data_IF_153654346870
#
_entry.id   IF_153654346870
#
_cell.length_a   1.000
_cell.length_b   1.000
_cell.length_c   1.000
_cell.angle_alpha   90.00
_cell.angle_beta   90.00
_cell.angle_gamma   90.00
#
_symmetry.space_group_name_H-M   'P 1'
#
loop_
_entity.id
_entity.type
_entity.pdbx_description
1 polymer ?
#
# COMPACT_ATOMS: atom_id res chain seq x y z
N UNK A 1 37.81 -36.66 -15.52
CA UNK A 1 38.24 -35.33 -15.43
C UNK A 1 36.64 -34.31 -16.20
N UNK A 2 35.88 -33.74 -15.21
CA UNK A 2 34.98 -32.92 -15.81
C UNK A 2 34.12 -32.84 -14.49
N UNK A 3 34.83 -31.50 -13.61
CA UNK A 3 34.04 -30.65 -12.93
C UNK A 3 32.38 -29.82 -13.06
N UNK A 4 31.78 -30.36 -12.56
CA UNK A 4 30.31 -29.51 -12.25
C UNK A 4 30.20 -29.01 -11.50
N UNK A 5 30.49 -27.47 -11.47
CA UNK A 5 29.79 -26.81 -10.35
C UNK A 5 28.73 -26.84 -10.00
N UNK A 6 28.38 -27.66 -8.53
CA UNK A 6 26.65 -27.06 -8.48
C UNK A 6 26.39 -25.89 -7.65
N UNK A 7 25.71 -25.01 -8.22
CA UNK A 7 25.54 -23.63 -7.85
C UNK A 7 24.47 -24.18 -6.41
N UNK A 8 25.65 -23.99 -4.91
CA UNK A 8 24.66 -24.37 -3.64
C UNK A 8 24.45 -23.06 -3.37
N UNK A 9 23.49 -22.05 -3.43
CA UNK A 9 23.29 -20.72 -3.39
C UNK A 9 22.22 -20.57 -2.19
N UNK A 10 23.04 -20.85 -1.10
CA UNK A 10 22.73 -20.14 0.74
C UNK A 10 21.21 -20.17 0.83
N UNK A 11 20.73 -21.29 1.24
CA UNK A 11 19.37 -20.92 1.94
C UNK A 11 19.28 -21.30 3.24
N UNK A 12 20.22 -21.78 4.32
CA UNK A 12 20.15 -21.54 5.21
C UNK A 12 20.36 -19.84 5.70
N UNK A 13 20.86 -18.93 5.32
CA UNK A 13 21.01 -17.54 5.29
C UNK A 13 20.07 -16.63 5.68
N UNK A 14 18.99 -17.00 4.87
CA UNK A 14 17.62 -16.32 5.16
C UNK A 14 16.83 -17.06 6.19
N UNK A 15 16.63 -17.66 6.36
CA UNK A 15 15.77 -18.36 7.97
C UNK A 15 16.52 -18.06 8.94
N UNK A 16 18.46 -17.99 8.72
CA UNK A 16 18.62 -17.23 10.49
C UNK A 16 18.78 -15.53 10.06
N UNK A 17 18.56 -14.85 8.90
CA UNK A 17 18.05 -13.20 9.27
C UNK A 17 16.72 -12.75 9.57
N UNK A 18 16.16 -13.68 9.01
CA UNK A 18 14.18 -13.72 9.34
C UNK A 18 14.41 -13.85 10.76
N UNK A 19 14.94 -15.26 11.68
CA UNK A 19 15.05 -15.13 13.14
C UNK A 19 15.69 -14.06 13.72
N UNK A 20 16.59 -13.67 13.33
CA UNK A 20 17.66 -12.63 13.55
C UNK A 20 16.80 -10.94 14.00
N UNK A 21 16.12 -11.30 12.91
CA UNK A 21 15.25 -9.93 12.80
C UNK A 21 14.39 -9.81 13.36
N UNK A 22 13.55 -11.05 13.93
CA UNK A 22 12.69 -11.26 15.19
C UNK A 22 13.11 -10.90 17.05
N UNK A 23 14.48 -11.26 16.95
CA UNK A 23 15.11 -12.03 18.17
C UNK A 23 16.21 -10.28 18.11
N UNK A 24 16.46 -9.42 17.59
CA UNK A 24 16.69 -8.10 17.66
C UNK A 24 15.79 -6.89 17.76
N UNK A 25 15.17 -6.97 17.06
CA UNK A 25 14.24 -6.31 16.57
C UNK A 25 13.08 -5.60 17.50
N UNK A 26 12.81 -5.97 18.68
CA UNK A 26 11.44 -5.91 19.72
C UNK A 26 10.43 -5.78 19.01
N UNK A 27 9.77 -6.19 17.86
CA UNK A 27 8.60 -5.65 17.16
C UNK A 27 7.24 -5.64 18.04
N UNK A 28 7.34 -6.74 19.05
CA UNK A 28 6.15 -6.05 20.03
C UNK A 28 6.69 -5.71 21.01
N UNK A 29 7.04 -4.43 21.16
CA UNK A 29 7.21 -3.36 22.33
C UNK A 29 6.44 -3.55 23.93
N UNK A 30 5.64 -4.20 23.67
CA UNK A 30 4.54 -4.65 24.94
C UNK A 30 4.16 -5.79 24.74
N UNK A 31 3.50 -5.96 24.06
CA UNK A 31 2.49 -7.98 24.19
C UNK A 31 2.83 -8.60 22.69
N UNK A 32 3.13 -9.86 22.92
CA UNK A 32 2.76 -10.87 21.86
C UNK A 32 1.45 -11.06 21.17
N UNK A 33 1.38 -11.25 19.74
CA UNK A 33 0.28 -11.51 19.63
C UNK A 33 -0.43 -13.09 20.08
N UNK A 34 -1.61 -12.84 20.49
CA UNK A 34 -2.09 -14.18 20.95
C UNK A 34 -1.60 -15.14 20.11
N UNK A 35 -1.97 -15.38 18.55
CA UNK A 35 -1.53 -16.32 17.68
C UNK A 35 -1.13 -15.53 16.42
N UNK A 36 0.20 -16.07 15.79
CA UNK A 36 0.99 -16.11 14.59
C UNK A 36 0.59 -17.23 13.26
N UNK A 37 0.27 -16.77 12.46
CA UNK A 37 0.12 -17.41 11.39
C UNK A 37 1.47 -17.47 10.44
N UNK A 38 2.23 -18.43 10.20
CA UNK A 38 3.43 -17.93 8.95
C UNK A 38 3.03 -18.78 7.88
N UNK A 39 2.27 -17.41 6.91
CA UNK A 39 2.09 -17.94 5.75
C UNK A 39 3.55 -17.93 4.77
N UNK A 40 4.29 -19.02 5.09
CA UNK A 40 5.24 -19.74 4.73
C UNK A 40 5.43 -21.36 3.94
N UNK A 41 6.27 -21.61 3.15
CA UNK A 41 6.27 -22.70 2.97
C UNK A 41 7.39 -23.13 4.13
N UNK A 42 7.52 -24.93 4.49
CA UNK A 42 8.48 -25.58 5.79
C UNK A 42 8.63 -24.27 6.99
N UNK A 43 7.35 -23.72 7.26
CA UNK A 43 7.80 -22.72 8.68
C UNK A 43 7.72 -23.66 9.89
N UNK A 44 6.98 -24.62 9.62
CA UNK A 44 7.06 -25.57 10.60
C UNK A 44 7.62 -27.00 10.56
N UNK A 45 9.03 -26.59 9.32
CA UNK A 45 9.80 -28.01 9.27
C UNK A 45 10.76 -28.10 10.41
N UNK A 46 11.27 -28.95 11.25
CA UNK A 46 12.42 -28.78 11.70
C UNK A 46 13.56 -29.02 11.11
N UNK A 47 15.02 -28.56 10.81
CA UNK A 47 16.31 -28.49 10.08
C UNK A 47 16.64 -29.95 10.10
N UNK A 48 17.94 -30.09 9.22
CA UNK A 48 18.52 -31.21 9.75
C UNK A 48 18.29 -32.40 10.88
N UNK A 49 17.22 -33.02 10.49
CA UNK A 49 16.42 -34.33 11.31
C UNK A 49 15.74 -34.07 12.38
N UNK A 50 15.63 -32.86 12.59
CA UNK A 50 14.90 -32.46 13.89
C UNK A 50 15.83 -31.88 14.67
N UNK A 51 17.02 -31.38 14.71
CA UNK A 51 18.11 -31.13 15.43
C UNK A 51 18.47 -29.41 15.67
N UNK A 52 17.60 -28.86 14.67
CA UNK A 52 17.22 -27.54 14.35
C UNK A 52 15.39 -27.17 14.13
N UNK A 53 15.40 -26.62 16.00
CA UNK A 53 13.77 -26.12 15.41
C UNK A 53 13.25 -25.46 14.81
N UNK A 54 11.92 -25.71 14.10
CA UNK A 54 11.27 -25.25 13.27
C UNK A 54 11.01 -23.48 13.33
N UNK A 55 10.78 -22.47 12.80
CA UNK A 55 10.75 -21.49 13.09
C UNK A 55 8.94 -21.40 13.99
N UNK A 56 8.45 -22.01 13.47
CA UNK A 56 6.83 -21.80 14.71
C UNK A 56 7.56 -22.22 15.85
N UNK A 57 8.55 -23.44 16.07
CA UNK A 57 9.10 -23.65 17.64
C UNK A 57 9.65 -22.56 18.45
N UNK A 58 10.60 -21.87 16.92
CA UNK A 58 11.54 -20.76 18.05
C UNK A 58 10.38 -19.47 18.24
N UNK A 59 9.48 -19.23 17.69
CA UNK A 59 8.97 -18.35 18.01
C UNK A 59 7.72 -18.37 19.33
N UNK A 60 7.26 -19.87 19.49
CA UNK A 60 7.18 -20.45 20.41
C UNK A 60 7.94 -20.20 21.95
N UNK A 61 9.24 -20.42 21.41
CA UNK A 61 9.93 -20.45 22.40
C UNK A 61 10.39 -19.02 22.98
N UNK A 62 9.93 -17.93 22.16
CA UNK A 62 10.23 -16.59 22.97
C UNK A 62 9.21 -15.81 23.43
N UNK A 63 7.60 -16.86 23.56
CA UNK A 63 7.16 -16.10 24.01
C UNK A 63 5.86 -16.36 23.41
N UNK A 64 5.81 -16.09 22.04
CA UNK A 64 4.27 -16.58 21.45
C UNK A 64 4.13 -17.45 21.94
N UNK A 65 2.46 -17.05 22.18
CA UNK A 65 1.53 -18.22 22.60
C UNK A 65 1.03 -19.37 22.11
N UNK A 66 0.86 -19.06 21.01
CA UNK A 66 0.24 -20.18 19.51
C UNK A 66 0.82 -19.94 18.32
N UNK A 67 1.80 -20.64 17.70
CA UNK A 67 1.84 -20.45 16.12
C UNK A 67 1.23 -21.74 14.85
N UNK A 68 0.90 -21.16 13.63
CA UNK A 68 0.37 -22.16 12.48
C UNK A 68 1.51 -21.57 11.87
N UNK A 69 1.72 -22.63 11.15
CA UNK A 69 2.58 -23.00 9.84
C UNK A 69 2.88 -24.19 9.06
N UNK A 70 3.46 -24.47 8.30
CA UNK A 70 3.26 -25.58 6.89
C UNK A 70 4.58 -26.22 7.54
N UNK A 71 4.38 -27.69 7.91
CA UNK A 71 5.31 -28.81 7.57
C UNK A 71 6.24 -29.19 6.39
N UNK A 72 5.42 -28.60 5.43
CA UNK A 72 6.35 -29.23 4.06
C UNK A 72 5.85 -27.83 2.76
N UNK A 73 6.56 -27.82 2.04
CA UNK A 73 6.01 -26.90 1.01
C UNK A 73 4.43 -27.45 0.60
N UNK A 74 3.68 -26.32 -0.16
CA UNK A 74 2.08 -26.33 -0.11
C UNK A 74 1.91 -25.49 -1.36
N UNK A 75 0.87 -25.82 -1.76
CA UNK A 75 0.37 -25.13 -3.14
C UNK A 75 -0.12 -23.57 -2.48
N UNK A 76 -0.46 -22.74 -3.47
CA UNK A 76 -0.94 -21.51 -2.95
C UNK A 76 -2.14 -21.14 -3.08
N UNK A 77 -2.82 -22.37 -3.54
CA UNK A 77 -4.11 -22.38 -3.70
C UNK A 77 -4.49 -23.14 -2.44
N UNK A 78 -4.07 -24.29 -1.63
CA UNK A 78 -4.22 -25.13 -0.69
C UNK A 78 -3.93 -24.52 0.71
N UNK A 79 -2.93 -23.53 0.27
CA UNK A 79 -2.67 -22.54 1.77
C UNK A 79 -3.74 -21.30 1.43
N UNK A 80 -3.67 -20.76 0.52
CA UNK A 80 -4.87 -19.57 0.66
C UNK A 80 -6.61 -20.20 1.13
N UNK A 81 -7.07 -21.20 0.49
CA UNK A 81 -8.30 -22.28 0.77
C UNK A 81 -8.24 -22.38 2.80
N UNK A 82 -7.00 -22.91 3.10
CA UNK A 82 -6.84 -23.37 4.59
C UNK A 82 -6.91 -21.75 5.29
N UNK A 83 -5.95 -20.51 4.90
CA UNK A 83 -5.87 -19.81 5.54
C UNK A 83 -7.41 -18.70 5.51
N UNK A 84 -8.14 -18.74 4.52
CA UNK A 84 -9.69 -18.07 4.17
C UNK A 84 -10.66 -18.97 5.21
N UNK A 85 -10.56 -20.32 4.97
CA UNK A 85 -11.55 -20.84 6.09
C UNK A 85 -11.35 -21.02 7.55
N UNK A 86 -9.64 -20.99 7.74
CA UNK A 86 -9.37 -20.52 9.44
C UNK A 86 -9.84 -19.00 9.80
N UNK A 87 -9.82 -18.21 9.24
CA UNK A 87 -9.85 -16.93 9.50
C UNK A 87 -11.28 -16.57 9.51
N UNK A 88 -12.17 -17.59 8.69
CA UNK A 88 -14.06 -16.76 8.91
C UNK A 88 -14.31 -17.83 9.87
N UNK A 89 -13.88 -18.95 10.88
CA UNK A 89 -14.29 -19.35 11.69
C UNK A 89 -13.33 -18.67 12.75
N UNK A 90 -12.36 -18.18 12.80
CA UNK A 90 -11.64 -17.06 13.67
C UNK A 90 -12.49 -16.00 14.20
N UNK A 91 -12.85 -15.55 13.26
CA UNK A 91 -13.90 -14.19 12.95
C UNK A 91 -15.34 -14.84 13.70
N UNK A 92 -15.74 -15.90 13.36
CA UNK A 92 -17.13 -16.20 13.61
C UNK A 92 -16.96 -16.49 15.26
N UNK A 93 -15.99 -15.80 16.08
CA UNK A 93 -15.40 -16.39 17.19
C UNK A 93 -15.65 -17.54 18.11
N UNK A 94 -14.97 -18.29 17.08
CA UNK A 94 -14.58 -20.07 17.46
C UNK A 94 -13.15 -20.21 18.09
N UNK A 95 -12.76 -21.07 18.55
CA UNK A 95 -11.32 -20.87 19.54
C UNK A 95 -10.46 -21.38 18.17
N UNK A 96 -9.22 -21.63 18.73
CA UNK A 96 -8.42 -21.73 17.54
C UNK A 96 -8.49 -23.02 17.50
N UNK A 97 -8.83 -23.92 18.20
CA UNK A 97 -8.68 -25.27 18.06
C UNK A 97 -9.72 -25.41 17.22
N UNK A 98 -10.91 -25.20 17.60
CA UNK A 98 -12.16 -25.48 17.01
C UNK A 98 -11.89 -24.90 15.08
N UNK A 99 -11.77 -23.67 15.12
CA UNK A 99 -11.33 -22.97 13.59
C UNK A 99 -10.83 -24.21 12.78
N UNK A 100 -9.23 -24.38 13.53
CA UNK A 100 -8.31 -25.23 13.42
C UNK A 100 -9.13 -27.09 12.34
N UNK A 101 -9.90 -27.32 13.33
CA UNK A 101 -10.61 -28.61 13.28
C UNK A 101 -11.33 -28.29 12.01
N UNK A 102 -12.13 -27.81 12.13
CA UNK A 102 -13.21 -27.01 11.23
C UNK A 102 -12.64 -26.72 9.47
N UNK A 103 -11.14 -26.26 9.74
CA UNK A 103 -10.53 -25.92 8.45
C UNK A 103 -9.52 -27.73 7.68
N UNK A 104 -9.43 -28.44 9.09
CA UNK A 104 -9.30 -29.89 8.58
C UNK A 104 -10.25 -30.26 7.84
N UNK A 105 -11.71 -30.40 8.10
CA UNK A 105 -12.70 -31.10 7.46
C UNK A 105 -13.16 -30.16 6.45
N UNK A 106 -13.09 -29.28 6.33
CA UNK A 106 -13.28 -28.67 5.14
C UNK A 106 -12.37 -29.22 4.17
N UNK A 107 -11.00 -28.51 3.87
CA UNK A 107 -9.60 -28.90 3.05
C UNK A 107 -9.98 -30.54 2.89
N UNK A 108 -10.17 -31.33 4.02
CA UNK A 108 -10.38 -33.16 3.42
C UNK A 108 -11.58 -33.30 2.33
N UNK A 109 -12.82 -32.65 2.96
CA UNK A 109 -14.07 -32.64 1.77
C UNK A 109 -14.19 -31.90 0.50
N UNK A 110 -12.87 -30.95 0.42
CA UNK A 110 -12.47 -30.50 -0.77
C UNK A 110 -11.43 -31.20 -1.39
N UNK A 111 -10.83 -32.75 -0.95
CA UNK A 111 -9.95 -33.11 -1.53
C UNK A 111 -8.51 -32.86 -1.54
N UNK A 112 -8.03 -31.51 -0.68
CA UNK A 112 -6.82 -31.06 -0.59
C UNK A 112 -5.58 -32.00 -0.19
N UNK A 113 -5.25 -32.41 -1.33
CA UNK A 113 -4.06 -33.26 -0.24
C UNK A 113 -2.93 -33.13 0.96
N UNK A 114 -2.47 -31.74 0.62
CA UNK A 114 -1.60 -31.09 1.81
C UNK A 114 -2.20 -30.63 2.94
N UNK A 115 -3.73 -30.97 3.13
CA UNK A 115 -4.61 -30.52 4.72
C UNK A 115 -3.64 -30.92 5.70
N UNK A 116 -2.90 -31.94 5.57
CA UNK A 116 -2.26 -32.49 6.74
C UNK A 116 -0.72 -31.75 7.00
N UNK A 117 -0.31 -30.70 6.29
CA UNK A 117 0.66 -29.91 6.27
C UNK A 117 0.38 -28.67 7.16
N UNK A 118 -0.56 -28.10 7.64
CA UNK A 118 -0.81 -27.11 8.32
C UNK A 118 -0.97 -28.03 9.94
N UNK A 119 0.17 -26.94 10.52
CA UNK A 119 0.45 -27.55 12.11
C UNK A 119 0.28 -26.40 12.97
N UNK A 120 -0.01 -26.69 14.27
CA UNK A 120 -0.53 -25.68 15.61
C UNK A 120 0.89 -25.95 16.32
N UNK A 121 1.29 -25.04 16.81
CA UNK A 121 2.29 -24.77 17.82
C UNK A 121 1.82 -23.67 18.84
N UNK A 122 2.03 -24.53 20.31
CA UNK A 122 1.68 -23.55 21.38
C UNK A 122 1.77 -24.05 22.63
N UNK A 123 1.94 -23.09 23.96
CA UNK A 123 2.00 -23.96 25.09
C UNK A 123 0.60 -24.30 26.01
N UNK A 124 -0.33 -23.65 25.13
CA UNK A 124 -1.75 -23.73 25.93
C UNK A 124 -2.68 -22.61 25.28
N UNK A 125 -4.04 -22.46 25.91
CA UNK A 125 -5.02 -21.22 25.53
C UNK A 125 -5.80 -21.43 24.26
N UNK A 126 -5.49 -22.47 23.65
CA UNK A 126 -6.15 -23.14 22.49
C UNK A 126 -8.00 -22.91 22.59
N UNK A 127 -8.60 -22.81 23.18
CA UNK A 127 -9.74 -22.86 23.53
C UNK A 127 -10.46 -21.58 23.67
N UNK A 128 -9.44 -21.05 24.07
CA UNK A 128 -10.24 -19.60 24.81
C UNK A 128 -10.42 -18.55 23.19
N UNK A 129 -11.44 -18.37 22.70
CA UNK A 129 -12.08 -17.54 21.26
C UNK A 129 -10.62 -16.30 21.36
N UNK A 130 -10.52 -16.00 20.02
CA UNK A 130 -9.58 -14.81 19.54
C UNK A 130 -10.54 -13.32 19.67
N UNK A 131 -11.59 -13.63 19.65
CA UNK A 131 -12.27 -12.51 19.13
C UNK A 131 -13.69 -13.07 19.92
N UNK A 132 -14.83 -12.02 20.23
CA UNK A 132 -16.15 -12.23 20.69
C UNK A 132 -16.68 -12.56 18.72
N UNK A 133 -17.64 -12.99 19.11
CA UNK A 133 -18.69 -12.91 18.08
C UNK A 133 -19.11 -11.86 17.90
N UNK A 134 -19.34 -11.35 16.53
CA UNK A 134 -19.95 -10.35 15.90
C UNK A 134 -21.22 -10.28 16.53
N UNK A 135 -21.69 -9.74 17.31
CA UNK A 135 -23.19 -9.19 17.51
C UNK A 135 -24.00 -8.80 16.26
N UNK A 136 -24.86 -9.02 15.99
CA UNK A 136 -26.02 -8.08 14.94
C UNK A 136 -25.85 -6.72 14.72
N UNK A 137 -24.86 -5.88 15.28
CA UNK A 137 -24.85 -4.59 14.68
C UNK A 137 -23.26 -4.29 14.49
N UNK A 138 -23.12 -5.00 13.12
CA UNK A 138 -21.78 -4.68 12.57
C UNK A 138 -22.44 -3.87 11.56
N UNK A 139 -21.86 -2.39 11.44
CA UNK A 139 -22.34 -1.70 9.75
C UNK A 139 -21.76 -2.55 8.81
N UNK A 140 -22.59 -2.74 7.75
CA UNK A 140 -21.58 -3.42 6.48
C UNK A 140 -20.05 -2.45 6.50
N UNK A 141 -19.11 -3.19 6.36
CA UNK A 141 -17.89 -2.63 6.22
C UNK A 141 -17.64 -2.83 4.84
N UNK A 142 -18.42 -1.52 4.17
CA UNK A 142 -18.70 -1.20 2.99
C UNK A 142 -17.01 -0.86 2.67
N UNK A 143 -16.04 -1.21 2.44
CA UNK A 143 -14.43 -0.53 2.39
C UNK A 143 -15.09 0.38 1.10
N UNK A 144 -14.58 1.85 1.40
CA UNK A 144 -14.75 2.29 0.25
C UNK A 144 -13.52 2.52 -0.75
N UNK A 145 -13.99 2.06 -1.87
CA UNK A 145 -13.31 0.86 -2.66
C UNK A 145 -13.27 2.34 -3.86
N UNK A 146 -12.15 2.63 -3.96
CA UNK A 146 -12.18 4.08 -5.55
C UNK A 146 -11.85 2.72 -6.95
N UNK A 147 -13.59 2.68 -6.94
CA UNK A 147 -13.71 2.72 -8.54
C UNK A 147 -13.28 3.25 -9.63
N UNK A 148 -13.26 4.64 -8.99
CA UNK A 148 -12.56 5.61 -10.22
C UNK A 148 -11.89 6.74 -9.39
N UNK A 149 -11.00 6.90 -9.91
CA UNK A 149 -9.93 7.47 -9.09
C UNK A 149 -10.19 9.26 -9.10
N UNK A 150 -10.61 9.75 -10.13
CA UNK A 150 -11.30 11.13 -10.43
C UNK A 150 -13.36 11.00 -10.13
N UNK A 151 -13.79 12.19 -9.82
CA UNK A 151 -15.21 12.29 -9.31
C UNK A 151 -16.16 12.12 -11.11
N UNK A 152 -15.32 12.76 -12.18
CA UNK A 152 -15.78 12.36 -13.11
C UNK A 152 -15.87 11.53 -13.83
N UNK A 153 -15.69 9.83 -12.99
CA UNK A 153 -15.82 8.97 -13.23
C UNK A 153 -15.08 8.68 -14.79
N UNK A 154 -13.81 9.30 -14.93
CA UNK A 154 -12.97 8.91 -16.32
C UNK A 154 -12.01 7.96 -15.78
N UNK A 155 -11.51 7.49 -14.86
CA UNK A 155 -10.06 6.87 -14.77
C UNK A 155 -10.56 5.61 -13.97
N UNK A 156 -10.56 4.37 -14.77
CA UNK A 156 -10.91 3.40 -13.77
C UNK A 156 -10.05 2.94 -13.24
N UNK A 157 -10.06 2.28 -11.44
CA UNK A 157 -8.94 1.68 -10.57
C UNK A 157 -9.31 0.39 -10.88
N UNK A 158 -8.05 -0.67 -10.94
CA UNK A 158 -8.47 -1.87 -11.05
C UNK A 158 -8.97 -2.45 -9.30
N UNK A 159 -9.60 -3.22 -9.54
CA UNK A 159 -10.46 -3.94 -7.95
C UNK A 159 -9.09 -4.60 -6.73
N UNK A 160 -9.18 -4.58 -6.04
CA UNK A 160 -8.41 -4.94 -5.10
C UNK A 160 -8.22 -6.24 -5.35
N UNK A 161 -8.69 -7.38 -6.13
CA UNK A 161 -8.43 -8.57 -6.56
C UNK A 161 -7.51 -8.49 -7.57
N UNK A 162 -7.95 -7.32 -8.34
CA UNK A 162 -6.91 -7.32 -10.06
C UNK A 162 -5.75 -6.22 -9.44
N UNK A 163 -5.23 -6.24 -8.06
CA UNK A 163 -4.39 -5.12 -7.67
C UNK A 163 -3.22 -6.13 -7.25
N UNK A 164 -2.65 -6.97 -8.19
CA UNK A 164 -1.14 -7.74 -7.49
C UNK A 164 -0.15 -7.33 -7.91
N UNK A 165 0.93 -8.19 -6.82
CA UNK A 165 2.27 -7.57 -7.36
C UNK A 165 3.42 -6.24 -6.58
N UNK A 166 1.84 -5.03 -6.48
CA UNK A 166 2.65 -3.79 -6.50
C UNK A 166 2.31 -3.12 -4.63
N UNK A 167 2.38 -4.58 -3.83
CA UNK A 167 2.66 -4.06 -2.39
C UNK A 167 3.59 -3.58 -1.58
N UNK A 168 4.74 -3.65 -2.10
CA UNK A 168 6.35 -2.79 -1.96
C UNK A 168 6.26 -1.45 -2.89
N UNK A 169 5.56 -1.39 -3.56
CA UNK A 169 5.77 -0.22 -4.38
C UNK A 169 5.23 0.89 -3.66
N UNK A 170 3.19 0.48 -2.87
CA UNK A 170 2.46 0.78 -2.61
C UNK A 170 3.09 1.42 -0.98
N UNK A 171 4.08 0.24 -0.14
CA UNK A 171 4.31 0.51 1.09
C UNK A 171 5.62 1.78 1.34
N UNK A 172 6.44 1.69 0.41
CA UNK A 172 7.59 2.65 -0.34
C UNK A 172 6.60 3.92 -0.54
N UNK A 173 5.89 4.40 -1.19
CA UNK A 173 5.36 5.82 -1.88
C UNK A 173 4.55 6.14 -0.75
N UNK A 174 3.32 5.23 0.00
CA UNK A 174 3.15 5.67 1.87
C UNK A 174 3.92 5.79 2.80
N UNK A 175 5.35 5.31 3.07
CA UNK A 175 6.40 5.56 4.00
C UNK A 175 6.27 7.37 3.74
N UNK A 176 6.57 7.64 2.13
CA UNK A 176 6.71 8.99 1.42
C UNK A 176 6.22 9.82 2.14
N UNK A 177 4.74 9.55 1.66
CA UNK A 177 3.75 10.54 2.06
C UNK A 177 3.12 10.72 3.32
N UNK A 178 3.52 10.11 4.06
CA UNK A 178 3.18 9.93 6.17
C UNK A 178 4.62 10.82 6.07
N UNK A 179 5.67 10.99 5.71
CA UNK A 179 6.95 11.68 6.20
C UNK A 179 6.65 13.20 5.91
N UNK A 180 7.21 14.02 6.79
CA UNK A 180 6.80 15.72 6.84
C UNK A 180 8.01 16.31 5.92
N UNK A 181 9.44 15.36 5.71
CA UNK A 181 10.49 16.16 4.84
C UNK A 181 9.83 15.96 3.28
N UNK A 182 8.71 15.19 2.52
CA UNK A 182 8.49 14.62 1.09
C UNK A 182 7.25 15.72 0.99
N UNK A 183 7.22 16.23 -0.26
CA UNK A 183 6.03 16.79 -0.63
C UNK A 183 5.15 16.18 -1.42
N UNK A 184 5.71 14.82 -1.63
CA UNK A 184 4.74 13.78 -2.51
C UNK A 184 5.25 12.65 -3.22
N UNK A 185 4.82 12.34 -4.66
CA UNK A 185 5.48 10.85 -4.75
C UNK A 185 5.00 11.62 -6.49
N UNK A 186 6.40 10.70 -7.27
CA UNK A 186 5.84 10.61 -8.69
C UNK A 186 6.10 9.27 -9.04
N UNK A 187 4.70 8.72 -9.44
CA UNK A 187 4.81 7.22 -10.16
C UNK A 187 5.11 7.58 -11.53
N UNK A 188 5.53 7.26 -12.27
CA UNK A 188 6.58 7.45 -13.63
C UNK A 188 6.86 5.95 -14.01
N UNK A 189 6.31 4.99 -15.01
CA UNK A 189 6.79 4.04 -16.09
C UNK A 189 5.91 4.05 -17.55
N UNK A 190 5.51 2.60 -18.03
CA UNK A 190 4.82 2.45 -19.05
C UNK A 190 3.70 2.71 -19.12
N UNK A 191 3.03 2.58 -19.98
CA UNK A 191 0.92 3.17 -20.07
C UNK A 191 0.81 2.04 -19.29
N UNK A 192 -1.09 2.05 -18.76
CA UNK A 192 -1.21 0.43 -18.81
C UNK A 192 -1.22 0.11 -17.78
N UNK A 193 0.95 -0.09 -16.73
CA UNK A 193 1.21 -1.04 -15.86
C UNK A 193 0.53 -0.69 -14.14
N UNK A 194 -0.83 0.04 -14.16
CA UNK A 194 -1.49 0.62 -13.17
C UNK A 194 -1.21 1.50 -12.60
N UNK A 195 -0.04 2.70 -12.57
CA UNK A 195 0.20 3.75 -11.87
C UNK A 195 -1.23 4.57 -11.30
N UNK A 196 -1.93 4.98 -11.71
CA UNK A 196 -3.77 5.70 -11.92
C UNK A 196 -4.29 4.64 -10.40
N UNK A 197 -4.38 3.38 -10.04
CA UNK A 197 -4.62 2.27 -9.45
C UNK A 197 -3.81 2.71 -8.38
N UNK A 198 -2.15 2.40 -8.50
CA UNK A 198 -1.75 2.48 -7.39
C UNK A 198 -1.68 3.82 -6.79
N UNK A 199 -2.42 5.25 -7.48
CA UNK A 199 -2.70 6.41 -7.05
C UNK A 199 -3.76 6.36 -6.32
N UNK A 200 -4.82 5.41 -6.40
CA UNK A 200 -6.40 5.41 -5.81
C UNK A 200 -5.41 3.94 -4.58
N UNK A 201 -5.32 3.43 -4.27
CA UNK A 201 -5.10 2.63 -3.22
C UNK A 201 -3.42 3.13 -2.44
N UNK A 202 -3.30 4.31 -2.51
CA UNK A 202 -2.85 5.39 -2.03
C UNK A 202 -3.76 6.20 -1.14
N UNK A 203 -4.58 6.69 -1.52
CA UNK A 203 -5.73 7.24 -1.10
C UNK A 203 -6.45 6.68 -0.16
N UNK A 204 -6.37 6.11 -0.80
CA UNK A 204 -7.50 5.07 0.33
C UNK A 204 -6.68 4.18 2.08
N UNK A 205 -5.30 4.83 1.86
CA UNK A 205 -4.55 4.70 3.09
C UNK A 205 -3.95 5.74 3.78
N UNK A 206 -4.80 7.04 2.91
CA UNK A 206 -4.50 8.55 3.55
C UNK A 206 -6.20 8.87 4.05
N UNK A 207 -6.53 8.55 4.63
CA UNK A 207 -8.09 9.16 5.04
C UNK A 207 -7.99 10.81 5.57
N UNK A 208 -7.07 10.74 6.69
CA UNK A 208 -6.94 12.32 6.67
C UNK A 208 -6.86 13.17 5.38
N UNK A 209 -6.35 12.76 4.58
CA UNK A 209 -6.41 13.66 3.17
C UNK A 209 -7.53 13.73 2.13
N UNK A 210 -8.45 14.88 2.00
CA UNK A 210 -9.24 15.16 1.05
C UNK A 210 -7.99 15.01 -0.29
N UNK A 211 -9.05 14.13 -1.36
CA UNK A 211 -8.10 14.36 -2.75
C UNK A 211 -8.73 15.21 -3.58
N UNK A 212 -7.67 15.96 -4.37
CA UNK A 212 -8.27 16.98 -5.33
C UNK A 212 -7.71 16.31 -6.56
N UNK A 213 -8.47 15.74 -7.84
CA UNK A 213 -8.10 15.00 -8.78
C UNK A 213 -7.82 16.13 -9.84
N UNK A 214 -6.57 16.43 -10.33
CA UNK A 214 -6.78 16.95 -11.94
C UNK A 214 -6.34 15.52 -12.99
N UNK A 215 -7.18 15.18 -13.62
CA UNK A 215 -7.00 14.33 -14.94
C UNK A 215 -6.50 15.44 -16.25
N UNK A 216 -5.36 14.93 -16.81
CA UNK A 216 -4.12 15.39 -18.10
C UNK A 216 -4.06 17.39 -17.37
N UNK A 217 -4.77 17.73 -18.36
CA UNK A 217 -4.63 19.35 -17.89
C UNK A 217 -4.73 19.70 -16.96
N UNK A 218 -3.47 20.39 -16.62
CA UNK A 218 -2.93 21.30 -15.28
C UNK A 218 -3.00 22.78 -15.98
N UNK A 219 -4.50 23.60 -15.37
CA UNK A 219 -4.32 25.17 -14.99
C UNK A 219 -4.70 25.84 -14.09
N UNK A 220 -4.24 26.94 -13.83
CA UNK A 220 -5.10 27.86 -12.93
C UNK A 220 -7.00 27.49 -12.59
N UNK A 221 -7.36 27.34 -13.59
CA UNK A 221 -8.90 27.57 -13.49
C UNK A 221 -9.28 26.32 -13.30
N UNK A 222 -8.83 25.01 -13.53
CA UNK A 222 -9.10 23.55 -12.98
C UNK A 222 -8.82 23.65 -11.11
N UNK A 223 -7.63 23.72 -10.86
CA UNK A 223 -7.28 24.43 -9.36
C UNK A 223 -8.31 24.47 -8.60
N UNK A 224 -7.95 26.20 -9.21
CA UNK A 224 -9.51 27.03 -8.91
C UNK A 224 -10.80 26.31 -8.51
N UNK A 225 -11.34 25.43 -9.62
CA UNK A 225 -12.99 25.01 -9.23
C UNK A 225 -12.58 23.73 -8.62
N UNK A 226 -11.74 23.21 -8.53
CA UNK A 226 -11.37 21.99 -7.69
C UNK A 226 -11.09 22.48 -6.24
N UNK A 227 -10.61 23.12 -5.76
CA UNK A 227 -10.36 23.89 -4.40
C UNK A 227 -11.95 24.81 -4.15
N UNK A 228 -12.69 25.16 -5.36
CA UNK A 228 -13.79 26.12 -4.95
C UNK A 228 -14.95 24.83 -4.14
N UNK A 229 -14.90 23.65 -5.12
CA UNK A 229 -15.88 22.64 -5.11
C UNK A 229 -15.76 22.15 -3.86
N UNK A 230 -14.45 21.94 -3.33
CA UNK A 230 -14.49 21.21 -1.69
C UNK A 230 -14.59 22.52 -0.52
N UNK A 231 -14.34 23.82 -1.20
CA UNK A 231 -15.10 24.72 -0.01
C UNK A 231 -15.89 24.94 0.08
N UNK A 232 -15.94 25.36 1.68
CA UNK A 232 -17.36 25.40 2.10
C UNK A 232 -17.40 26.73 3.41
N UNK A 233 -16.23 27.30 3.32
CA UNK A 233 -15.77 28.61 3.92
C UNK A 233 -15.68 29.64 2.80
N UNK A 234 -16.46 31.22 3.41
CA UNK A 234 -16.71 32.34 2.60
C UNK A 234 -15.94 32.77 2.29
N UNK A 235 -14.80 33.06 3.30
CA UNK A 235 -13.49 33.73 3.29
C UNK A 235 -12.58 32.85 2.43
N UNK A 236 -12.44 31.62 2.36
CA UNK A 236 -11.90 30.66 1.66
C UNK A 236 -12.29 31.01 -0.40
N UNK A 237 -13.84 31.38 -0.33
CA UNK A 237 -14.74 31.69 -1.84
C UNK A 237 -14.05 32.90 -2.49
N UNK A 238 -14.14 34.02 -1.33
CA UNK A 238 -13.38 34.98 -1.73
C UNK A 238 -11.70 35.02 -2.08
N UNK A 239 -10.90 34.27 -1.27
CA UNK A 239 -9.11 34.14 -1.83
C UNK A 239 -9.39 34.02 -2.67
N UNK A 240 -10.04 33.11 -3.14
CA UNK A 240 -10.33 31.91 -4.86
C UNK A 240 -10.37 33.25 -5.46
N UNK A 241 -11.19 34.24 -5.60
CA UNK A 241 -11.29 35.02 -6.33
C UNK A 241 -10.75 36.20 -6.92
N UNK A 242 -10.03 36.83 -5.18
CA UNK A 242 -8.94 37.87 -5.45
C UNK A 242 -8.21 38.26 -6.74
N UNK A 243 -8.30 39.05 -7.33
CA UNK A 243 -7.30 39.44 -8.52
C UNK A 243 -5.64 39.76 -8.03
N UNK A 244 -5.31 38.94 -7.58
CA UNK A 244 -3.83 38.59 -6.94
C UNK A 244 -3.11 37.42 -7.69
N UNK A 245 -1.40 37.28 -7.70
CA UNK A 245 -0.83 36.36 -8.84
C UNK A 245 -1.17 34.84 -8.13
N UNK A 246 -1.71 33.89 -8.86
CA UNK A 246 -1.85 32.69 -8.59
C UNK A 246 -1.26 31.89 -7.11
N UNK A 247 0.38 31.94 -7.59
CA UNK A 247 1.02 31.79 -6.10
C UNK A 247 0.55 32.11 -5.21
N UNK A 248 0.50 33.96 -4.58
CA UNK A 248 -0.01 34.51 -3.32
C UNK A 248 -1.35 33.77 -2.85
N UNK A 249 -2.23 33.53 -3.85
CA UNK A 249 -3.86 33.76 -3.66
C UNK A 249 -3.76 31.98 -3.48
N UNK A 250 -2.82 30.85 -3.82
CA UNK A 250 -3.14 29.61 -3.49
C UNK A 250 -2.39 29.73 -1.88
N UNK A 251 -1.26 30.35 -1.71
CA UNK A 251 -0.79 30.47 -0.50
C UNK A 251 -1.74 30.89 0.75
N UNK A 252 -2.29 31.63 0.23
CA UNK A 252 -3.45 32.45 1.04
C UNK A 252 -4.54 31.68 1.61
N UNK A 253 -5.03 30.94 0.52
CA UNK A 253 -6.05 29.69 0.47
C UNK A 253 -5.87 28.59 1.61
N UNK A 254 -4.28 27.91 1.24
CA UNK A 254 -4.27 27.21 2.16
C UNK A 254 -3.39 27.35 3.28
N UNK A 255 -3.48 28.93 3.74
CA UNK A 255 -2.89 29.11 5.14
C UNK A 255 -4.85 29.17 5.77
N UNK A 256 -5.57 30.31 5.19
CA UNK A 256 -6.61 30.91 5.69
C UNK A 256 -7.89 30.46 4.89
N UNK A 257 -8.15 30.01 4.18
CA UNK A 257 -9.30 29.44 2.86
C UNK A 257 -9.60 28.16 3.36
N UNK A 258 -9.07 27.45 3.80
CA UNK A 258 -9.49 26.00 4.59
C UNK A 258 -10.42 25.71 5.66
N UNK A 259 -11.69 24.80 5.38
CA UNK A 259 -12.52 24.38 6.13
C UNK A 259 -12.42 24.26 7.55
N UNK A 260 -11.56 23.87 7.86
CA UNK A 260 -10.78 23.72 9.29
C UNK A 260 -9.19 23.83 8.88
N UNK A 261 -8.43 23.81 10.40
CA UNK A 261 -7.41 24.34 10.72
C UNK A 261 -6.69 22.70 10.21
N UNK A 262 -7.04 21.51 10.09
CA UNK A 262 -6.12 20.09 10.46
C UNK A 262 -6.73 20.03 8.71
N UNK A 263 -7.80 20.65 7.61
CA UNK A 263 -8.07 20.29 6.53
C UNK A 263 -6.32 19.69 5.71
N UNK A 264 -6.40 18.44 5.02
CA UNK A 264 -4.97 18.28 4.58
C UNK A 264 -5.90 17.72 3.05
N UNK A 265 -5.29 17.98 2.37
CA UNK A 265 -5.49 17.90 0.62
C UNK A 265 -4.06 16.85 0.10
N UNK A 266 -4.80 15.83 -0.57
CA UNK A 266 -3.79 15.06 -1.37
C UNK A 266 -4.22 15.47 -3.10
N UNK A 267 -3.39 16.40 -3.74
CA UNK A 267 -3.52 16.96 -5.08
C UNK A 267 -2.85 15.71 -5.68
N UNK A 268 -3.68 15.13 -7.34
CA UNK A 268 -3.50 14.03 -7.67
C UNK A 268 -3.32 14.67 -9.04
N UNK A 269 -2.34 14.44 -9.67
CA UNK A 269 -2.32 15.14 -10.98
C UNK A 269 -2.01 13.57 -11.81
N UNK A 270 -3.01 13.16 -12.47
CA UNK A 270 -3.00 12.14 -13.17
C UNK A 270 -2.55 11.87 -15.07
N UNK A 271 -2.41 11.19 -15.15
CA UNK A 271 -2.16 11.00 -17.17
C UNK A 271 -1.52 12.56 -16.95
N UNK A 272 -0.11 12.28 -16.46
CA UNK A 272 0.41 14.06 -16.76
C UNK A 272 1.42 14.16 -17.64
N UNK A 273 1.73 13.09 -18.41
CA UNK A 273 2.11 13.41 -20.13
C UNK A 273 1.72 14.05 -20.77
N UNK A 274 0.10 15.00 -20.70
CA UNK A 274 -0.65 15.27 -21.34
C UNK A 274 0.33 16.65 -21.02
N UNK A 275 0.83 17.30 -20.13
CA UNK A 275 1.56 18.34 -19.87
C UNK A 275 2.83 18.48 -20.00
N UNK A 276 3.28 17.72 -20.95
CA UNK A 276 4.78 16.83 -21.24
C UNK A 276 4.67 17.76 -23.05
N UNK A 277 6.08 18.19 -23.19
CA UNK A 277 6.16 18.48 -24.66
C UNK A 277 7.47 17.72 -24.55
N UNK A 278 7.71 17.30 -26.41
CA UNK A 278 9.08 16.89 -26.41
C UNK A 278 10.07 17.76 -26.95
N UNK A 279 11.15 18.33 -26.43
CA UNK A 279 12.11 18.93 -26.90
C UNK A 279 12.79 18.26 -28.38
N UNK A 280 13.56 19.19 -29.41
CA UNK A 280 14.31 18.97 -30.24
C UNK A 280 15.02 17.98 -29.91
N UNK A 281 15.58 16.97 -28.46
CA UNK A 281 16.10 15.97 -28.29
C UNK A 281 15.86 15.02 -27.90
N UNK A 282 14.37 15.04 -27.95
CA UNK A 282 13.37 13.92 -27.46
C UNK A 282 12.90 13.80 -25.41
N UNK A 283 13.80 14.72 -25.15
CA UNK A 283 13.62 14.96 -23.85
C UNK A 283 11.98 15.36 -23.49
N UNK A 284 11.58 15.42 -22.51
CA UNK A 284 10.26 15.65 -22.21
C UNK A 284 10.17 16.68 -21.38
N UNK A 285 10.05 18.00 -21.48
CA UNK A 285 9.95 19.08 -20.63
C UNK A 285 8.44 19.60 -20.53
N UNK A 286 8.45 20.70 -19.64
CA UNK A 286 6.84 20.86 -19.12
C UNK A 286 6.51 21.73 -20.34
N UNK A 287 5.35 21.81 -20.69
CA UNK A 287 4.68 23.02 -21.65
C UNK A 287 4.74 24.32 -20.59
N UNK A 288 5.45 25.32 -21.82
CA UNK A 288 5.26 26.72 -21.22
C UNK A 288 4.17 27.05 -19.90
N UNK A 289 3.08 27.00 -20.70
CA UNK A 289 1.63 27.21 -19.50
C UNK A 289 1.65 26.58 -18.39
N UNK A 290 1.92 25.33 -18.68
CA UNK A 290 1.74 24.33 -16.95
C UNK A 290 3.24 24.86 -15.98
N UNK A 291 3.62 25.19 -16.48
CA UNK A 291 4.99 25.94 -15.66
C UNK A 291 4.45 26.44 -14.45
N UNK A 292 3.92 27.73 -14.49
CA UNK A 292 3.58 28.38 -13.60
C UNK A 292 2.39 27.47 -12.49
N UNK A 293 1.36 27.17 -12.96
CA UNK A 293 0.71 26.94 -12.43
C UNK A 293 0.91 25.01 -11.48
N UNK A 294 1.69 24.49 -12.33
CA UNK A 294 2.76 23.43 -11.15
C UNK A 294 3.48 24.05 -10.14
N UNK A 295 4.56 25.00 -10.67
CA UNK A 295 5.37 25.54 -9.57
C UNK A 295 4.41 26.54 -8.60
N UNK A 296 3.52 27.28 -8.85
CA UNK A 296 2.83 27.79 -7.61
C UNK A 296 2.18 26.55 -6.90
N UNK A 297 1.23 25.61 -7.51
CA UNK A 297 0.99 24.21 -6.47
C UNK A 297 2.10 23.63 -5.43
N UNK A 298 3.03 23.56 -6.00
CA UNK A 298 4.39 22.94 -5.50
C UNK A 298 4.82 23.73 -4.17
N UNK A 299 5.20 25.59 -4.82
CA UNK A 299 5.92 26.52 -3.73
C UNK A 299 4.89 26.03 -2.50
N UNK A 300 3.27 26.55 -2.87
CA UNK A 300 2.49 26.70 -1.91
C UNK A 300 2.02 25.71 -1.36
N UNK A 301 2.28 23.94 -1.94
CA UNK A 301 2.47 23.04 -0.47
C UNK A 301 3.71 23.03 -0.24
N UNK A 302 4.10 23.15 -0.06
CA UNK A 302 5.88 23.22 0.16
C UNK A 302 5.80 24.15 1.30
N UNK A 303 5.55 25.44 1.42
CA UNK A 303 5.02 26.25 2.62
C UNK A 303 4.31 26.24 3.27
N UNK A 304 3.13 25.50 3.06
CA UNK A 304 1.51 25.57 3.91
C UNK A 304 2.10 25.01 5.36
N UNK A 305 1.69 25.27 6.26
CA UNK A 305 1.61 24.80 7.79
C UNK A 305 1.13 23.53 7.66
N UNK A 306 0.25 23.49 6.92
CA UNK A 306 -0.69 21.88 6.86
C UNK A 306 0.43 21.10 5.96
N UNK A 307 0.35 20.26 6.18
CA UNK A 307 1.13 19.04 5.59
C UNK A 307 0.25 18.39 4.75
N UNK A 308 0.12 19.48 3.57
CA UNK A 308 -0.51 18.92 2.19
C UNK A 308 0.15 18.05 1.28
N UNK A 309 -0.38 17.11 0.57
CA UNK A 309 0.56 16.59 -0.20
C UNK A 309 -0.05 16.41 -2.19
N UNK A 310 1.17 16.24 -2.57
CA UNK A 310 1.33 15.83 -4.21
C UNK A 310 1.56 14.27 -4.38
N UNK A 311 0.49 14.24 -5.55
CA UNK A 311 0.45 12.82 -6.32
C UNK A 311 0.82 12.89 -7.67
N UNK A 312 1.89 12.62 -8.47
CA UNK A 312 2.06 13.01 -10.09
C UNK A 312 1.95 11.52 -10.69
N UNK A 313 1.22 11.11 -11.13
CA UNK A 313 0.90 9.88 -12.23
C UNK A 313 1.34 10.09 -14.03
N UNK A 314 2.76 10.06 -14.34
CA UNK A 314 2.62 9.91 -15.57
C UNK A 314 3.67 8.60 -16.45
N UNK A 315 3.68 8.65 -18.07
CA UNK A 315 4.61 7.83 -18.39
C UNK A 315 5.83 8.15 -18.27
N UNK A 316 6.28 9.68 -17.93
CA UNK A 316 7.59 9.79 -18.48
C UNK A 316 8.21 10.20 -16.83
N UNK A 317 9.42 10.41 -16.68
CA UNK A 317 9.79 10.84 -15.30
C UNK A 317 9.71 12.68 -15.61
N UNK A 318 8.94 12.97 -14.60
CA UNK A 318 8.85 14.29 -15.11
C UNK A 318 9.49 15.62 -13.90
N UNK A 319 10.51 15.62 -14.88
CA UNK A 319 12.02 16.78 -14.31
C UNK A 319 11.13 18.05 -14.21
N UNK A 320 11.75 18.24 -13.02
CA UNK A 320 11.04 19.19 -12.41
C UNK A 320 12.29 20.51 -12.84
N UNK A 321 12.48 22.12 -13.05
CA UNK A 321 13.04 22.51 -13.19
C UNK A 321 14.41 23.04 -12.08
N UNK A 322 15.61 22.93 -11.77
CA UNK A 322 16.29 23.24 -10.67
C UNK A 322 16.32 24.50 -10.02
N UNK A 323 16.08 25.00 -10.63
CA UNK A 323 15.60 26.49 -9.45
C UNK A 323 14.68 26.52 -8.31
N UNK A 324 13.89 25.35 -8.89
CA UNK A 324 12.36 25.42 -7.95
C UNK A 324 12.95 24.72 -6.43
N UNK A 325 13.41 25.33 -5.51
CA UNK A 325 13.72 24.91 -4.22
C UNK A 325 12.64 24.90 -2.86
N UNK A 326 12.49 23.75 -3.69
CA UNK A 326 11.28 22.61 -3.10
C UNK A 326 11.47 21.52 -2.44
N UNK A 327 10.67 21.28 -1.73
CA UNK A 327 10.72 19.86 -0.64
C UNK A 327 10.84 19.05 -1.80
N UNK A 328 11.80 17.61 -1.12
CA UNK A 328 11.79 16.45 -1.81
C UNK A 328 10.41 16.13 -2.54
N UNK A 329 10.60 15.24 -3.57
CA UNK A 329 9.36 14.76 -4.31
C UNK A 329 9.99 13.21 -4.60
N UNK A 330 9.66 12.22 -4.00
CA UNK A 330 9.95 10.78 -4.12
C UNK A 330 9.65 9.99 -5.72
N UNK A 331 10.30 9.78 -6.07
CA UNK A 331 10.11 9.54 -7.57
C UNK A 331 10.08 7.60 -7.48
N UNK A 332 9.40 7.48 -8.00
CA UNK A 332 9.03 5.20 -8.07
C UNK A 332 8.63 5.11 -9.25
N UNK A 333 9.39 4.33 -10.27
CA UNK A 333 9.48 3.35 -11.12
C UNK A 333 8.52 2.46 -10.89
N UNK A 334 7.17 2.52 -11.77
CA UNK A 334 6.13 1.35 -11.52
C UNK A 334 6.60 0.48 -12.90
N UNK A 335 7.75 -0.65 -12.36
CA UNK A 335 8.17 -1.58 -13.85
C UNK A 335 6.85 -2.14 -14.38
N UNK A 336 6.57 -2.50 -15.33
CA UNK A 336 5.43 -3.76 -16.53
C UNK A 336 5.37 -5.32 -15.31
N UNK A 337 4.41 -5.83 -15.16
CA UNK A 337 4.17 -6.98 -14.54
C UNK A 337 4.86 -7.72 -15.43
N UNK A 338 5.81 -9.19 -14.67
CA UNK A 338 6.77 -9.65 -15.07
C UNK A 338 5.71 -11.80 -14.41
N UNK A 339 6.23 -12.61 -15.05
CA UNK A 339 6.50 -13.64 -14.81
C UNK A 339 4.93 -14.16 -14.08
N UNK A 340 5.91 -14.04 -12.56
CA UNK A 340 4.45 -15.32 -12.04
C UNK A 340 3.56 -13.90 -11.35
N UNK A 341 3.20 -13.11 -11.65
CA UNK A 341 2.51 -11.77 -11.17
C UNK A 341 1.24 -11.83 -12.62
N UNK A 342 1.66 -12.25 -13.60
CA UNK A 342 0.81 -11.70 -15.02
C UNK A 342 0.11 -13.48 -14.25
N UNK A 343 0.43 -14.61 -14.35
CA UNK A 343 -0.47 -16.13 -13.60
C UNK A 343 -1.43 -15.84 -12.72
N UNK A 344 -0.99 -14.99 -11.17
CA UNK A 344 -2.22 -14.42 -10.64
C UNK A 344 -2.86 -13.50 -10.52
N UNK A 345 -3.45 -12.89 -12.36
CA UNK A 345 -4.74 -12.29 -12.89
C UNK A 345 -5.61 -13.15 -13.65
N UNK A 346 -5.42 -14.83 -13.74
CA UNK A 346 -6.48 -15.31 -13.77
C UNK A 346 -7.65 -15.94 -12.94
#
# INVERSE_FOLDING_TARGET
>A
MGARGSAFCSRTLLLSKSVEFWTNSRPFESRYPRLVFLSGCRTGQAGSEGTVSSMAEQLVRQGVPMVLGWGRPVLDRSATMAATHLYERLAEGFSVAEALSSTYRYLLQKQIPDWHLLRLYGRGGFEIPLVEEPGDDLPPLEPVQLQFLDPERKVRVATPDQFVGRRRILQRCLRQLRSRNNLGVVLHGIGGVGKSTIAARLLERLPDYQPLVVYRELDEAVLVRLLAQQCTSEQGHQILQENQPWLGRLQKFLDYGLNSKDQKFCFVLDDFEANLEADSDGAQQLQAQVVEPLRALLEAVSKSKVAHRVLITSRYDVKLPPDWRLRSLHREMVPALRGAELQKKV
#
